data_IF_041933392866
#
_entry.id   IF_041933392866
#
_cell.length_a   1.000
_cell.length_b   1.000
_cell.length_c   1.000
_cell.angle_alpha   90.00
_cell.angle_beta   90.00
_cell.angle_gamma   90.00
#
_symmetry.space_group_name_H-M   'P 1'
#
loop_
_entity.id
_entity.type
_entity.pdbx_description
1 polymer ?
#
# COMPACT_ATOMS: atom_id res chain seq x y z
N UNK A 1 6.77 -59.54 21.29
CA UNK A 1 7.23 -58.35 22.15
C UNK A 1 8.42 -57.90 22.13
N UNK A 2 9.50 -58.41 21.56
CA UNK A 2 10.76 -57.69 20.91
C UNK A 2 10.44 -56.69 19.48
N UNK A 3 10.17 -57.23 18.73
CA UNK A 3 9.88 -56.55 17.07
C UNK A 3 8.71 -54.78 17.75
N UNK A 4 7.79 -55.12 18.27
CA UNK A 4 6.93 -53.88 18.65
C UNK A 4 7.50 -53.23 19.21
N UNK A 5 8.50 -53.28 20.23
CA UNK A 5 9.63 -52.48 20.89
C UNK A 5 10.17 -51.29 19.96
N UNK A 6 10.84 -52.36 18.91
CA UNK A 6 12.00 -51.43 17.69
C UNK A 6 11.29 -50.99 17.17
N UNK A 7 9.76 -51.20 16.85
CA UNK A 7 9.02 -50.65 15.53
C UNK A 7 8.34 -48.77 16.21
N UNK A 8 8.07 -48.87 17.33
CA UNK A 8 8.00 -48.14 18.64
C UNK A 8 9.08 -47.17 18.22
N UNK A 9 10.58 -47.49 18.81
CA UNK A 9 11.68 -46.66 18.59
C UNK A 9 11.86 -45.74 17.07
N UNK A 10 11.96 -46.63 16.15
CA UNK A 10 11.84 -45.87 14.93
C UNK A 10 11.05 -45.08 14.80
N UNK A 11 9.50 -45.06 14.89
CA UNK A 11 8.29 -44.26 14.99
C UNK A 11 8.60 -43.01 15.41
N UNK A 12 9.27 -43.03 16.56
CA UNK A 12 9.87 -41.95 17.60
C UNK A 12 10.97 -41.66 16.96
N UNK A 13 11.93 -42.15 16.82
CA UNK A 13 13.14 -41.58 15.80
C UNK A 13 12.75 -40.38 14.44
N UNK A 14 11.75 -41.25 13.71
CA UNK A 14 11.17 -40.84 12.81
C UNK A 14 10.77 -39.27 12.70
N UNK A 15 9.51 -39.44 13.57
CA UNK A 15 8.93 -38.23 14.28
C UNK A 15 9.54 -36.97 14.78
N UNK A 16 10.78 -37.41 15.38
CA UNK A 16 11.41 -36.43 16.40
C UNK A 16 12.39 -35.81 14.65
N UNK A 17 13.14 -36.64 14.07
CA UNK A 17 13.64 -35.83 12.67
C UNK A 17 12.93 -35.02 11.81
N UNK A 18 11.22 -35.67 11.80
CA UNK A 18 10.82 -34.73 11.26
C UNK A 18 10.25 -32.92 11.98
N UNK A 19 10.47 -33.39 13.15
CA UNK A 19 10.18 -32.40 13.59
C UNK A 19 11.41 -31.53 13.64
N UNK A 20 12.45 -32.29 13.65
CA UNK A 20 13.27 -30.86 13.57
C UNK A 20 13.84 -30.28 12.06
N UNK A 21 13.67 -31.37 11.04
CA UNK A 21 13.30 -30.93 9.65
C UNK A 21 12.50 -29.77 9.26
N UNK A 22 11.70 -29.54 10.20
CA UNK A 22 10.57 -28.35 9.85
C UNK A 22 10.84 -27.27 9.75
N UNK A 23 10.97 -25.82 8.55
CA UNK A 23 11.97 -25.19 8.83
C UNK A 23 10.73 -24.09 10.07
N UNK A 24 11.11 -23.97 10.97
CA UNK A 24 10.64 -22.89 11.64
C UNK A 24 11.11 -21.25 11.09
N UNK A 25 10.97 -20.96 10.10
CA UNK A 25 11.02 -19.54 9.20
C UNK A 25 9.46 -19.18 9.49
N UNK A 26 9.13 -18.38 10.40
CA UNK A 26 8.59 -17.23 10.02
C UNK A 26 9.15 -16.46 9.53
N UNK A 27 8.76 -16.16 7.95
CA UNK A 27 9.07 -15.24 7.48
C UNK A 27 8.61 -14.15 7.62
N UNK A 28 9.18 -12.77 8.32
CA UNK A 28 8.19 -11.56 8.32
C UNK A 28 7.84 -11.16 7.38
N UNK A 29 6.43 -10.70 7.06
CA UNK A 29 6.05 -10.26 5.69
C UNK A 29 6.34 -8.70 5.37
N UNK A 30 6.84 -8.27 4.10
CA UNK A 30 7.19 -7.07 3.88
C UNK A 30 5.95 -6.71 3.32
N UNK A 31 5.68 -5.40 3.10
CA UNK A 31 4.64 -4.16 2.82
C UNK A 31 5.69 -3.46 2.57
N UNK A 32 4.79 -2.93 1.00
CA UNK A 32 5.35 -2.01 0.56
C UNK A 32 4.43 -0.49 0.46
N UNK A 33 4.27 0.58 0.79
CA UNK A 33 3.45 1.62 1.24
C UNK A 33 3.47 2.91 0.51
N UNK A 34 3.21 3.49 0.00
CA UNK A 34 3.22 4.60 -0.94
C UNK A 34 2.34 5.46 -0.70
N UNK A 35 2.49 6.83 0.05
CA UNK A 35 2.16 7.94 0.77
C UNK A 35 2.65 9.45 -0.51
N UNK A 36 1.13 9.10 -1.16
CA UNK A 36 0.82 10.55 -2.08
C UNK A 36 0.18 11.70 -1.14
N UNK A 37 0.82 12.68 -0.98
CA UNK A 37 -0.09 13.74 -0.46
C UNK A 37 0.25 15.41 -1.32
N UNK A 38 -1.00 16.07 -0.73
CA UNK A 38 -1.33 17.20 -1.33
C UNK A 38 -1.44 18.25 0.17
N UNK A 39 -1.53 19.36 0.10
CA UNK A 39 -1.98 21.11 0.69
C UNK A 39 -2.10 21.86 -0.05
N UNK A 40 -2.65 22.80 1.06
CA UNK A 40 -3.07 24.59 -0.03
C UNK A 40 -3.77 24.28 -1.11
N UNK A 41 -4.91 23.08 -0.86
CA UNK A 41 -5.76 23.47 -2.36
C UNK A 41 -6.23 24.87 -2.77
N UNK A 42 -6.81 25.30 -1.64
CA UNK A 42 -7.56 26.91 -1.57
C UNK A 42 -8.54 27.23 -2.83
N UNK A 43 -9.36 25.89 -2.53
CA UNK A 43 -10.05 26.32 -3.81
C UNK A 43 -10.41 25.51 -5.28
N UNK A 44 -9.24 25.35 -5.38
CA UNK A 44 -8.57 24.75 -6.66
C UNK A 44 -9.06 23.57 -7.08
N UNK A 45 -10.72 23.44 -7.26
CA UNK A 45 -10.79 22.04 -8.12
C UNK A 45 -11.26 22.20 -9.17
N UNK A 46 -11.59 23.55 -9.88
CA UNK A 46 -11.55 23.31 -11.07
C UNK A 46 -9.96 23.67 -11.79
N UNK A 47 -9.91 23.30 -13.17
CA UNK A 47 -8.44 23.77 -13.98
C UNK A 47 -8.41 25.57 -13.64
N UNK A 48 -7.76 26.19 -13.49
CA UNK A 48 -6.80 27.41 -13.50
C UNK A 48 -5.68 27.42 -14.58
N UNK A 49 -5.75 29.01 -14.65
CA UNK A 49 -4.41 29.32 -15.76
C UNK A 49 -3.63 30.33 -15.06
N UNK A 50 -2.86 29.99 -14.17
CA UNK A 50 -1.43 31.19 -13.94
C UNK A 50 -0.97 31.54 -15.00
N UNK A 51 -0.24 32.38 -14.22
CA UNK A 51 0.59 33.71 -15.74
C UNK A 51 1.30 32.80 -16.43
N UNK A 52 1.13 32.82 -17.53
CA UNK A 52 1.34 32.27 -19.23
C UNK A 52 1.37 30.69 -18.69
N UNK A 53 0.38 30.07 -18.32
CA UNK A 53 0.78 28.49 -18.06
C UNK A 53 -1.33 27.89 -18.28
N UNK A 54 -1.72 28.20 -19.31
CA UNK A 54 -3.31 27.85 -19.05
C UNK A 54 -3.82 26.18 -19.07
N UNK A 55 -4.71 25.95 -18.77
CA UNK A 55 -5.36 24.82 -18.33
C UNK A 55 -4.27 23.81 -16.98
N UNK A 56 -4.23 24.25 -16.24
CA UNK A 56 -3.13 23.77 -15.05
C UNK A 56 -4.16 23.25 -13.90
N UNK A 57 -4.03 21.63 -13.37
CA UNK A 57 -4.57 21.53 -12.21
C UNK A 57 -5.59 21.35 -12.40
N UNK A 58 -6.22 21.31 -11.62
CA UNK A 58 -8.41 20.65 -11.31
C UNK A 58 -8.16 19.12 -10.20
N UNK A 59 -8.87 19.27 -9.96
CA UNK A 59 -9.64 17.72 -9.24
C UNK A 59 -9.63 16.29 -10.17
N UNK A 60 -10.35 16.98 -11.10
CA UNK A 60 -10.10 15.76 -12.74
C UNK A 60 -8.79 15.48 -13.15
N UNK A 61 -7.98 15.84 -13.18
CA UNK A 61 -6.61 15.55 -13.42
C UNK A 61 -5.99 15.41 -12.39
N UNK A 62 -5.61 15.29 -11.62
CA UNK A 62 -5.31 15.19 -9.90
C UNK A 62 -5.86 13.62 -9.33
N UNK A 63 -7.10 13.81 -10.18
CA UNK A 63 -7.90 12.30 -10.11
C UNK A 63 -7.26 11.11 -10.84
N UNK A 64 -6.87 11.78 -12.23
CA UNK A 64 -6.47 10.89 -13.27
C UNK A 64 -5.12 10.42 -12.53
N UNK A 65 -4.16 11.09 -12.29
CA UNK A 65 -2.99 10.76 -11.92
C UNK A 65 -2.42 10.33 -10.44
N UNK A 66 -3.83 10.28 -9.48
CA UNK A 66 -3.72 9.54 -8.52
C UNK A 66 -3.94 8.11 -8.78
N UNK A 67 -4.90 7.83 -9.83
CA UNK A 67 -5.57 6.43 -10.27
C UNK A 67 -4.40 5.71 -10.91
N UNK A 68 -3.94 6.88 -11.96
CA UNK A 68 -2.83 6.23 -12.86
C UNK A 68 -1.77 5.33 -11.89
N UNK A 69 -1.10 6.24 -11.22
CA UNK A 69 0.07 5.80 -9.90
C UNK A 69 -0.41 4.64 -8.75
N UNK A 70 -1.63 4.92 -8.89
CA UNK A 70 -2.60 3.65 -7.71
C UNK A 70 -2.74 2.59 -8.53
N UNK A 71 -3.05 2.33 -9.52
CA UNK A 71 -2.68 0.79 -10.52
C UNK A 71 -1.33 0.39 -10.66
N UNK A 72 -0.28 1.54 -11.23
CA UNK A 72 1.30 0.79 -10.64
C UNK A 72 1.45 0.65 -9.86
N UNK A 73 1.10 0.87 -8.54
CA UNK A 73 1.84 0.47 -7.47
C UNK A 73 0.77 -0.53 -6.87
N UNK A 74 -0.01 -0.61 -7.14
CA UNK A 74 -0.87 -2.04 -7.04
C UNK A 74 -0.47 -3.54 -7.99
N UNK A 75 -0.56 -2.96 -8.69
CA UNK A 75 0.39 -4.24 -10.18
C UNK A 75 1.76 -3.93 -9.39
N UNK A 76 2.21 -3.41 -8.87
CA UNK A 76 4.01 -3.97 -8.21
C UNK A 76 3.37 -4.66 -6.46
N UNK A 77 2.59 -4.57 -6.45
CA UNK A 77 1.93 -5.32 -4.99
C UNK A 77 2.11 -4.87 -3.94
N UNK A 78 1.88 -2.89 -4.11
CA UNK A 78 1.79 -2.33 -3.41
C UNK A 78 0.44 -1.57 -2.46
N UNK A 79 0.70 -0.59 -1.66
CA UNK A 79 -0.48 -0.24 -1.19
C UNK A 79 0.13 1.81 -1.26
N UNK A 80 -1.38 1.96 -1.45
CA UNK A 80 -1.40 3.41 -1.20
C UNK A 80 -2.11 4.58 -0.26
N UNK A 81 -1.41 5.17 0.41
CA UNK A 81 -2.41 6.26 0.80
C UNK A 81 -2.20 7.90 0.45
N UNK A 82 -2.94 8.00 0.26
CA UNK A 82 -3.29 9.62 -0.30
C UNK A 82 -4.42 10.39 0.96
N UNK A 83 -3.25 11.57 1.18
CA UNK A 83 -3.70 12.40 2.39
C UNK A 83 -3.70 13.84 1.64
N UNK A 84 -4.48 14.69 2.38
CA UNK A 84 -4.59 16.12 2.50
C UNK A 84 -4.05 16.61 4.16
N UNK A 85 -3.19 17.67 3.82
CA UNK A 85 -2.83 18.81 4.76
C UNK A 85 -3.69 19.89 5.42
N UNK A 86 -4.71 19.88 4.43
CA UNK A 86 -5.90 20.82 5.03
C UNK A 86 -5.93 21.67 4.18
N UNK A 87 -6.25 23.01 4.30
CA UNK A 87 -6.39 24.60 3.85
C UNK A 87 -7.26 24.44 2.48
N UNK A 88 -8.32 23.29 2.64
CA UNK A 88 -9.44 23.24 1.52
C UNK A 88 -10.19 24.34 0.84
N UNK A 89 -10.26 24.95 2.02
CA UNK A 89 -11.06 26.15 1.48
C UNK A 89 -9.96 27.36 1.63
N UNK A 90 -11.06 28.40 0.49
CA UNK A 90 -10.79 29.91 0.55
C UNK A 90 -9.54 30.11 -0.19
N UNK A 91 -9.87 30.99 -1.22
CA UNK A 91 -8.77 31.21 -2.49
C UNK A 91 -9.26 31.63 -3.69
N UNK A 92 -10.05 30.53 -4.04
CA UNK A 92 -10.97 30.64 -5.46
C UNK A 92 -12.61 31.34 -5.28
N UNK A 93 -13.17 32.30 -5.84
CA UNK A 93 -14.84 32.52 -5.90
C UNK A 93 -15.52 31.37 -5.62
N UNK A 94 -15.35 30.41 -6.21
CA UNK A 94 -16.14 29.07 -6.15
C UNK A 94 -16.10 28.49 -4.95
N UNK A 95 -15.06 28.79 -3.78
CA UNK A 95 -15.10 28.24 -2.67
C UNK A 95 -15.42 28.66 -1.74
N UNK A 96 -15.76 30.38 -2.03
CA UNK A 96 -16.04 31.27 -0.65
C UNK A 96 -17.66 31.69 -0.96
N UNK A 97 -18.22 30.51 -1.42
CA UNK A 97 -19.70 31.36 -1.78
C UNK A 97 -20.36 29.83 -0.77
#
# INVERSE_FOLDING_TARGET
MKAFKTSFRVIVFVAVVCLFLCPTTSLAKIYYLTILHTNDHHGHFLKFSPFNNPDVGGMAARSTLVNIVRAEIEDAGGHVLLLSAGNVNIGVVVSCT
#
